data_IF_349571578525
#
_entry.id   IF_349571578525
#
_cell.length_a   1.000
_cell.length_b   1.000
_cell.length_c   1.000
_cell.angle_alpha   90.00
_cell.angle_beta   90.00
_cell.angle_gamma   90.00
#
_symmetry.space_group_name_H-M   'P 1'
#
loop_
_entity.id
_entity.type
_entity.pdbx_description
1 polymer ?
#
# COMPACT_ATOMS: atom_id res chain seq x y z
N UNK A 1 -15.92 -3.74 16.84
CA UNK A 1 -15.89 -3.00 15.54
C UNK A 1 -15.12 -2.40 15.52
N UNK A 2 -14.62 -1.89 14.09
CA UNK A 2 -13.74 -0.51 14.01
C UNK A 2 -12.04 -0.77 13.73
N UNK A 3 -11.75 -1.31 12.74
CA UNK A 3 -10.61 -1.13 11.35
C UNK A 3 -11.01 0.62 11.78
N UNK A 4 -9.43 0.92 11.86
CA UNK A 4 -9.32 2.69 11.93
C UNK A 4 -8.95 2.64 10.63
N UNK A 5 -10.05 2.67 9.07
CA UNK A 5 -9.42 3.26 7.88
C UNK A 5 -8.79 4.49 8.07
N UNK A 6 -7.78 4.78 7.89
CA UNK A 6 -7.51 6.02 7.63
C UNK A 6 -7.10 6.43 6.12
N UNK A 7 -8.59 7.05 6.00
CA UNK A 7 -9.10 7.64 4.49
C UNK A 7 -8.11 8.74 4.77
N UNK A 8 -7.34 9.50 5.66
CA UNK A 8 -6.51 10.65 5.19
C UNK A 8 -5.87 10.67 3.74
N UNK A 9 -5.96 11.82 3.16
CA UNK A 9 -5.08 11.85 1.77
C UNK A 9 -4.01 11.47 1.82
N UNK A 10 -2.95 11.99 2.98
CA UNK A 10 -1.71 11.12 3.10
C UNK A 10 -1.36 9.88 3.05
N UNK A 11 -2.49 9.10 3.10
CA UNK A 11 -2.52 7.15 3.18
C UNK A 11 -2.26 7.11 1.69
N UNK A 12 -3.42 7.83 0.62
CA UNK A 12 -3.74 7.82 -0.92
C UNK A 12 -2.26 7.47 -1.30
N UNK A 13 -2.07 6.31 -1.71
CA UNK A 13 -0.64 6.25 -3.12
C UNK A 13 -1.40 5.94 -4.15
N UNK A 14 -1.06 7.21 -5.58
CA UNK A 14 -0.97 6.39 -7.06
C UNK A 14 -0.43 4.92 -7.28
N UNK A 15 -0.83 3.86 -7.21
CA UNK A 15 -0.49 2.58 -7.68
C UNK A 15 -0.95 2.20 -9.07
N UNK A 16 -0.09 1.54 -9.49
CA UNK A 16 -0.31 0.57 -10.82
C UNK A 16 -1.26 -0.66 -10.64
N UNK A 17 -2.19 -1.47 -10.94
CA UNK A 17 -3.03 -2.00 -10.88
C UNK A 17 -2.40 -3.64 -10.40
N UNK A 18 -0.98 -3.45 -10.65
CA UNK A 18 -0.35 -4.75 -10.37
C UNK A 18 0.25 -4.84 -9.41
N UNK A 19 0.98 -3.42 -8.95
CA UNK A 19 1.61 -3.01 -7.96
C UNK A 19 0.84 -2.55 -6.61
N UNK A 20 -0.77 -2.60 -6.62
CA UNK A 20 -1.86 -2.28 -6.26
C UNK A 20 -2.15 -4.09 -4.91
N UNK A 21 -2.05 -4.91 -6.30
CA UNK A 21 -2.57 -6.21 -5.90
C UNK A 21 -1.48 -6.46 -5.32
N UNK A 22 -0.01 -6.48 -5.73
CA UNK A 22 1.00 -7.40 -4.89
C UNK A 22 1.54 -6.26 -3.28
N UNK A 23 1.11 -5.57 -3.00
CA UNK A 23 1.41 -4.45 -2.03
C UNK A 23 -0.10 -5.13 -1.39
N UNK A 24 -1.22 -5.57 -2.12
CA UNK A 24 -2.04 -6.12 -0.78
C UNK A 24 -2.84 -4.96 0.25
N UNK A 25 -2.70 -5.33 1.84
CA UNK A 25 -2.78 -5.43 3.01
C UNK A 25 -1.70 -4.52 3.58
N UNK A 26 -0.35 -4.79 2.72
CA UNK A 26 0.71 -4.39 3.38
C UNK A 26 0.99 -2.60 3.16
N UNK A 27 2.20 -2.12 3.88
CA UNK A 27 2.76 -1.26 3.69
C UNK A 27 3.34 -0.52 2.78
N UNK A 28 3.53 0.57 2.40
CA UNK A 28 4.56 0.81 1.03
C UNK A 28 5.99 0.23 0.87
N UNK A 29 6.63 0.17 2.02
CA UNK A 29 7.92 -0.27 2.29
C UNK A 29 7.91 -1.68 1.77
N UNK A 30 6.89 -2.54 1.58
CA UNK A 30 6.50 -3.98 0.91
C UNK A 30 7.27 -3.64 -0.63
N UNK A 31 6.74 -2.77 -1.26
CA UNK A 31 7.26 -2.17 -2.81
C UNK A 31 8.49 -2.08 -2.38
N UNK A 32 9.14 -1.40 -1.79
CA UNK A 32 10.11 -0.94 -2.15
C UNK A 32 11.36 -2.16 -1.62
N UNK A 33 11.20 -3.02 -0.68
CA UNK A 33 11.97 -4.26 -0.52
C UNK A 33 11.62 -5.49 -1.87
N UNK A 34 10.67 -5.07 -2.24
CA UNK A 34 10.53 -5.86 -3.63
C UNK A 34 11.01 -4.99 -4.80
N UNK A 35 11.86 -4.40 -5.05
CA UNK A 35 12.24 -3.48 -6.09
C UNK A 35 13.61 -3.78 -5.75
N UNK A 36 14.31 -3.95 -4.84
CA UNK A 36 15.54 -4.28 -4.21
C UNK A 36 16.00 -5.75 -4.12
N UNK A 37 15.48 -6.43 -4.66
CA UNK A 37 15.42 -8.14 -3.85
C UNK A 37 15.61 -9.02 -5.82
#
# INVERSE_FOLDING_TARGET
>A
MTGCGTDHLGNLQLLCSNCNRVKGNRGQDYLIAKQTA
#
